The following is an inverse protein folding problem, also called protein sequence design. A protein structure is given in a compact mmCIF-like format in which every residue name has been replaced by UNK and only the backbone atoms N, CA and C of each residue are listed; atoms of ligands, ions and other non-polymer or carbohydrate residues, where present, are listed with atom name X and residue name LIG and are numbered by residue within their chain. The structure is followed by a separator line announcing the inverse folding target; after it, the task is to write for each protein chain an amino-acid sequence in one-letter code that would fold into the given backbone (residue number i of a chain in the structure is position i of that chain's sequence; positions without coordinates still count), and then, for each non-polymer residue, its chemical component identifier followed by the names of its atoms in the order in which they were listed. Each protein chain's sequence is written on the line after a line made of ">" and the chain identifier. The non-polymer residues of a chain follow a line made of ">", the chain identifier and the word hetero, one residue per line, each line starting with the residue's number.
data_IF_058663714160
#
_entry.id   IF_058663714160
#
_cell.length_a   1.000
_cell.length_b   1.000
_cell.length_c   1.000
_cell.angle_alpha   90.00
_cell.angle_beta   90.00
_cell.angle_gamma   90.00
#
_symmetry.space_group_name_H-M   'P 1'
#
loop_
_entity.id
_entity.type
_entity.pdbx_description
1 polymer ?
#
# COMPACT_ATOMS: atom_id res chain seq x y z
N UNK A 1 -29.12 -28.70 -37.53
CA UNK A 1 -30.03 -28.47 -36.12
C UNK A 1 -29.30 -28.33 -34.83
N UNK A 2 -28.66 -29.68 -34.60
CA UNK A 2 -27.58 -30.18 -33.84
C UNK A 2 -26.36 -29.06 -33.68
N UNK A 3 -25.87 -28.60 -34.49
CA UNK A 3 -24.32 -28.33 -34.44
C UNK A 3 -25.11 -26.88 -34.82
N UNK A 4 -26.01 -25.89 -35.07
CA UNK A 4 -26.30 -24.73 -34.72
C UNK A 4 -26.22 -24.70 -33.41
N UNK A 5 -27.32 -25.53 -32.53
CA UNK A 5 -27.24 -25.82 -31.21
C UNK A 5 -25.86 -25.25 -30.13
N UNK A 6 -25.38 -26.08 -30.64
CA UNK A 6 -23.50 -26.65 -30.32
C UNK A 6 -23.18 -24.73 -30.04
N UNK A 7 -22.91 -24.68 -31.24
CA UNK A 7 -22.33 -23.42 -31.90
C UNK A 7 -23.23 -22.27 -31.09
N UNK A 8 -24.10 -21.76 -30.99
CA UNK A 8 -25.01 -20.81 -29.95
C UNK A 8 -24.52 -21.26 -28.35
N UNK A 9 -24.25 -22.96 -28.08
CA UNK A 9 -23.99 -22.95 -26.71
C UNK A 9 -22.12 -22.63 -26.10
N UNK A 10 -21.36 -22.84 -27.17
CA UNK A 10 -20.02 -22.40 -27.18
C UNK A 10 -19.97 -20.80 -27.17
N UNK A 11 -20.75 -20.21 -27.90
CA UNK A 11 -21.10 -18.42 -27.62
C UNK A 11 -21.15 -18.23 -26.75
N UNK A 12 -21.94 -18.46 -25.78
CA UNK A 12 -23.16 -18.08 -24.68
C UNK A 12 -22.04 -18.41 -23.81
N UNK A 13 -21.55 -19.15 -23.40
CA UNK A 13 -20.30 -19.67 -22.31
C UNK A 13 -19.28 -18.84 -22.46
N UNK A 14 -18.63 -18.73 -23.55
CA UNK A 14 -16.98 -18.40 -24.04
C UNK A 14 -17.32 -16.87 -24.11
N UNK A 15 -18.37 -16.43 -23.99
CA UNK A 15 -18.20 -14.73 -24.18
C UNK A 15 -17.80 -14.15 -22.74
N UNK A 16 -18.84 -14.73 -21.60
CA UNK A 16 -18.62 -13.80 -20.69
C UNK A 16 -17.27 -14.09 -19.57
N UNK A 17 -16.63 -15.14 -19.95
CA UNK A 17 -15.02 -15.13 -19.64
C UNK A 17 -14.36 -13.51 -19.76
N UNK A 18 -14.69 -12.89 -20.70
CA UNK A 18 -13.88 -12.04 -21.51
C UNK A 18 -13.69 -10.78 -20.72
N UNK A 19 -15.33 -10.36 -19.90
CA UNK A 19 -15.49 -9.72 -19.18
C UNK A 19 -15.30 -9.55 -17.67
N UNK A 20 -14.93 -10.49 -17.25
CA UNK A 20 -14.31 -11.42 -15.64
C UNK A 20 -13.73 -10.36 -15.09
N UNK A 21 -12.52 -9.71 -16.10
CA UNK A 21 -11.85 -8.62 -15.17
C UNK A 21 -12.30 -7.54 -15.35
N UNK A 22 -12.84 -6.77 -13.97
CA UNK A 22 -13.45 -5.63 -13.83
C UNK A 22 -12.54 -5.05 -12.60
N UNK A 23 -11.04 -4.63 -13.02
CA UNK A 23 -10.43 -3.61 -12.05
C UNK A 23 -11.32 -2.97 -11.39
N UNK A 24 -12.00 -2.48 -10.41
CA UNK A 24 -12.47 -1.54 -9.60
C UNK A 24 -11.77 -0.49 -9.55
N UNK A 25 -11.65 0.81 -10.05
CA UNK A 25 -10.65 1.47 -10.45
C UNK A 25 -10.73 2.14 -9.54
N UNK A 26 -10.68 1.95 -8.06
CA UNK A 26 -10.37 2.86 -6.51
C UNK A 26 -9.49 2.28 -5.98
N UNK A 27 -8.18 1.91 -6.31
CA UNK A 27 -7.13 1.50 -6.02
C UNK A 27 -6.84 2.61 -5.58
N UNK A 28 -6.79 2.97 -4.04
CA UNK A 28 -6.19 3.86 -3.26
C UNK A 28 -4.49 3.49 -3.15
N UNK A 29 -4.07 4.40 -4.00
CA UNK A 29 -2.25 4.57 -4.04
C UNK A 29 -1.75 3.44 -2.58
N UNK A 30 -1.34 2.33 -2.95
CA UNK A 30 -0.86 1.99 -2.16
C UNK A 30 0.36 1.93 -1.68
N UNK A 31 0.56 2.17 -0.21
CA UNK A 31 1.98 2.58 -0.17
C UNK A 31 3.13 1.94 -0.07
N UNK A 32 4.36 1.94 -0.57
CA UNK A 32 5.79 1.64 -0.89
C UNK A 32 6.50 2.17 0.08
N UNK A 33 7.49 1.56 -0.03
CA UNK A 33 9.58 1.68 0.59
C UNK A 33 9.20 3.27 0.04
N UNK A 34 8.66 3.85 -1.36
CA UNK A 34 9.25 5.09 -2.00
C UNK A 34 8.35 6.05 -2.09
N UNK A 35 6.59 5.55 -1.53
CA UNK A 35 5.91 6.24 -1.60
C UNK A 35 4.82 6.49 -0.60
N UNK A 36 4.06 7.47 -0.14
CA UNK A 36 3.24 7.15 0.97
C UNK A 36 3.38 7.77 2.42
N UNK A 37 2.72 7.35 3.40
CA UNK A 37 2.75 8.74 4.56
C UNK A 37 2.74 7.23 5.96
N UNK A 38 3.91 6.99 6.63
CA UNK A 38 4.07 6.76 7.53
C UNK A 38 4.52 7.37 8.73
N UNK A 39 3.79 6.59 10.21
CA UNK A 39 4.45 6.91 11.58
C UNK A 39 5.36 6.67 12.45
N UNK A 40 6.12 6.77 12.88
CA UNK A 40 7.34 6.54 13.27
C UNK A 40 7.57 6.78 14.42
N UNK A 41 7.59 5.74 15.73
CA UNK A 41 7.48 6.40 16.83
C UNK A 41 9.35 5.82 17.13
N UNK A 42 9.84 6.67 17.78
CA UNK A 42 11.41 7.01 18.14
C UNK A 42 11.57 7.16 19.38
N UNK A 43 12.54 6.53 20.57
CA UNK A 43 13.22 7.51 21.93
C UNK A 43 13.83 8.57 21.57
N UNK A 44 12.84 9.68 22.20
CA UNK A 44 13.21 10.51 21.87
C UNK A 44 14.71 11.37 22.43
N UNK A 45 15.74 10.30 22.97
CA UNK A 45 17.19 10.59 22.97
C UNK A 45 17.72 10.38 21.49
N UNK A 46 16.65 9.81 20.81
CA UNK A 46 17.42 9.67 19.54
C UNK A 46 17.17 10.37 18.56
N UNK A 47 16.35 11.56 18.74
CA UNK A 47 15.32 12.83 17.80
C UNK A 47 16.27 13.31 16.63
N UNK A 48 17.57 13.85 17.51
CA UNK A 48 18.49 14.53 16.42
C UNK A 48 19.16 13.69 15.41
N UNK A 49 19.46 12.45 15.72
CA UNK A 49 19.45 11.40 14.41
C UNK A 49 18.61 11.02 13.28
N UNK A 50 17.24 10.77 14.07
CA UNK A 50 16.38 10.11 13.27
C UNK A 50 15.44 11.44 12.49
N UNK A 51 16.30 12.78 12.86
CA UNK A 51 15.26 13.50 12.07
C UNK A 51 16.52 13.94 10.93
N UNK A 52 17.79 14.09 10.92
CA UNK A 52 18.44 13.41 9.72
C UNK A 52 18.85 12.07 8.69
N UNK A 53 18.26 11.29 9.49
CA UNK A 53 17.55 10.02 8.63
C UNK A 53 16.46 10.03 7.68
N UNK A 54 15.50 10.91 8.31
CA UNK A 54 13.93 11.51 8.17
C UNK A 54 14.59 12.47 6.69
N UNK A 55 15.27 13.47 6.89
CA UNK A 55 15.71 14.39 5.66
C UNK A 55 16.56 13.72 4.68
N UNK A 56 17.44 12.88 4.80
CA UNK A 56 18.12 12.19 3.98
C UNK A 56 17.25 10.96 3.02
N UNK A 57 16.25 10.59 3.92
CA UNK A 57 15.44 9.41 3.50
C UNK A 57 14.11 10.16 2.38
N UNK A 58 13.51 11.23 2.79
CA UNK A 58 12.38 12.36 2.31
C UNK A 58 13.39 13.05 0.92
N UNK A 59 14.28 12.80 0.91
CA UNK A 59 15.29 13.37 -0.18
C UNK A 59 15.20 12.70 -1.39
N UNK A 60 15.30 11.33 -1.02
CA UNK A 60 15.96 10.78 -2.05
C UNK A 60 14.31 9.92 -2.35
N UNK A 61 13.24 10.18 -1.74
CA UNK A 61 12.26 9.53 -2.05
C UNK A 61 11.01 10.90 -1.56
N UNK A 62 10.62 11.64 -2.64
CA UNK A 62 9.85 13.06 -2.35
C UNK A 62 8.25 13.11 -2.38
N UNK A 63 8.13 11.53 -3.28
CA UNK A 63 6.35 11.08 -2.58
C UNK A 63 6.27 10.00 -1.50
N UNK A 64 7.43 10.13 -0.36
CA UNK A 64 7.53 9.46 1.10
C UNK A 64 7.58 10.47 1.87
N UNK A 65 6.30 10.24 3.12
CA UNK A 65 6.42 11.62 4.23
C UNK A 65 6.51 10.37 5.69
N UNK A 66 6.94 10.65 6.45
CA UNK A 66 7.46 10.34 7.57
C UNK A 66 7.13 11.37 8.49
N UNK A 67 5.98 10.70 9.33
CA UNK A 67 5.33 11.72 11.02
C UNK A 67 6.50 10.85 11.83
N UNK A 68 7.24 11.74 12.60
CA UNK A 68 7.75 11.03 13.57
C UNK A 68 7.16 11.33 14.82
N UNK A 69 7.41 10.12 15.51
CA UNK A 69 6.35 10.79 17.28
C UNK A 69 7.45 10.41 18.10
N UNK A 70 8.22 11.33 18.87
CA UNK A 70 9.59 11.00 19.90
C UNK A 70 8.76 10.68 21.21
N UNK A 71 9.15 9.90 21.79
CA UNK A 71 8.31 9.61 23.32
C UNK A 71 9.64 8.60 24.17
N UNK A 72 9.52 8.90 25.44
CA UNK A 72 10.11 7.76 26.03
C UNK A 72 10.29 6.21 25.87
N UNK A 73 11.21 5.53 25.85
CA UNK A 73 11.12 4.04 25.29
C UNK A 73 10.67 3.54 26.06
N UNK A 74 10.01 3.33 26.95
CA UNK A 74 8.72 2.90 27.18
C UNK A 74 7.43 2.91 26.62
N UNK A 75 7.04 4.11 26.29
CA UNK A 75 5.91 4.09 25.52
C UNK A 75 5.87 4.12 24.15
N UNK A 76 7.35 3.94 23.48
CA UNK A 76 7.65 3.53 22.50
C UNK A 76 7.23 1.57 22.21
N UNK A 77 8.02 0.95 23.24
CA UNK A 77 7.70 -0.20 22.90
C UNK A 77 6.26 -0.88 23.26
N UNK A 78 5.48 0.26 24.33
CA UNK A 78 3.96 -0.01 24.98
C UNK A 78 2.88 0.44 23.27
N UNK A 79 3.41 1.14 22.52
CA UNK A 79 3.09 1.84 21.15
C UNK A 79 3.25 0.58 19.92
N UNK A 80 4.38 -0.17 20.59
CA UNK A 80 4.58 -1.33 19.13
C UNK A 80 4.37 -2.73 19.70
N UNK A 81 3.67 -3.08 21.45
CA UNK A 81 3.03 -4.00 21.41
C UNK A 81 1.70 -4.27 21.18
N UNK A 82 0.93 -2.70 21.19
CA UNK A 82 -0.69 -2.62 21.01
C UNK A 82 -1.26 -3.48 19.73
#
# INVERSE_FOLDING_TARGET
>A
MKKLAIYTITILVGIPILFACKEDKKKKTRDTISSGIITLCADESFEPIIEQEILVFESLYPDAHIIPIYTDEVDVINRFLQ
#
